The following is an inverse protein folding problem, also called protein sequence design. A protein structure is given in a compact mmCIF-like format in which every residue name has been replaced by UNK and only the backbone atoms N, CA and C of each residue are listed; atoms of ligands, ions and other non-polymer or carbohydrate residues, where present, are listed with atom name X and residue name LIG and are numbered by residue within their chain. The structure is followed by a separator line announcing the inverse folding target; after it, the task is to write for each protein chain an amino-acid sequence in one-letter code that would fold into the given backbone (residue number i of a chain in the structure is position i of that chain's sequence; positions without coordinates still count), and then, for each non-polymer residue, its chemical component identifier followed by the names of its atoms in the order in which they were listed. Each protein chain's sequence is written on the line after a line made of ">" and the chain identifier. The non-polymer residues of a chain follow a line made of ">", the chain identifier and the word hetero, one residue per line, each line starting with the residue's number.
data_IF_386563687975
#
_entry.id   IF_386563687975
#
_cell.length_a   1.000
_cell.length_b   1.000
_cell.length_c   1.000
_cell.angle_alpha   90.00
_cell.angle_beta   90.00
_cell.angle_gamma   90.00
#
_symmetry.space_group_name_H-M   'P 1'
#
loop_
_entity.id
_entity.type
_entity.pdbx_description
1 polymer ?
#
# COMPACT_ATOMS: atom_id res chain seq x y z
N UNK A 1 11.46 7.47 -14.41
CA UNK A 1 11.80 8.33 -14.68
C UNK A 1 10.03 8.91 -13.72
N UNK A 2 10.44 10.33 -13.77
CA UNK A 2 9.57 10.95 -12.78
C UNK A 2 8.16 11.08 -13.65
N UNK A 3 6.87 11.12 -13.58
CA UNK A 3 5.34 11.31 -14.04
C UNK A 3 5.72 12.41 -14.93
N UNK A 4 6.26 13.73 -15.17
CA UNK A 4 6.70 14.69 -15.38
C UNK A 4 7.52 14.47 -16.32
N UNK A 5 8.77 13.87 -15.98
CA UNK A 5 9.67 13.60 -17.67
C UNK A 5 8.89 12.84 -18.68
N UNK A 6 8.02 12.27 -18.34
CA UNK A 6 6.86 11.08 -19.03
C UNK A 6 6.26 11.86 -20.24
N UNK A 7 5.07 12.45 -19.26
CA UNK A 7 4.52 13.98 -19.81
C UNK A 7 5.15 14.10 -20.90
N UNK A 8 6.11 15.04 -20.51
CA UNK A 8 7.13 15.76 -21.54
C UNK A 8 7.57 14.98 -22.60
N UNK A 9 8.32 13.86 -22.54
CA UNK A 9 8.86 12.62 -23.27
C UNK A 9 7.80 12.73 -24.53
N UNK A 10 6.06 12.54 -23.73
CA UNK A 10 5.04 11.94 -24.94
C UNK A 10 4.48 13.43 -25.59
N UNK A 11 4.50 14.54 -24.86
CA UNK A 11 4.44 15.66 -25.69
C UNK A 11 5.53 15.96 -26.62
N UNK A 12 6.67 15.75 -26.32
CA UNK A 12 7.72 15.96 -27.39
C UNK A 12 7.51 14.91 -28.38
N UNK A 13 7.09 13.50 -28.28
CA UNK A 13 7.30 13.06 -29.52
C UNK A 13 6.19 12.86 -30.37
N UNK A 14 5.02 13.43 -29.47
CA UNK A 14 3.93 13.61 -30.41
C UNK A 14 4.20 15.17 -31.23
N UNK A 15 4.60 16.10 -30.90
CA UNK A 15 4.92 16.81 -31.90
C UNK A 15 6.09 16.86 -32.95
N UNK A 16 7.15 15.59 -32.45
CA UNK A 16 8.20 15.10 -33.07
C UNK A 16 7.98 14.35 -34.56
N UNK A 17 6.63 13.66 -34.16
CA UNK A 17 6.16 12.92 -35.39
C UNK A 17 5.32 13.80 -36.02
N UNK A 18 4.30 15.20 -35.29
CA UNK A 18 3.67 15.90 -36.26
C UNK A 18 4.63 16.76 -37.68
N UNK A 19 5.51 17.09 -37.05
CA UNK A 19 6.68 17.53 -37.55
C UNK A 19 7.56 17.18 -38.88
N UNK A 20 7.47 15.55 -38.38
CA UNK A 20 8.48 14.57 -39.31
C UNK A 20 7.65 14.18 -40.30
N UNK A 21 6.05 14.43 -40.06
CA UNK A 21 5.20 13.70 -41.52
C UNK A 21 5.27 15.25 -42.03
N UNK A 22 5.36 16.38 -41.60
CA UNK A 22 5.29 17.18 -42.64
C UNK A 22 6.68 17.50 -43.18
N UNK A 23 7.82 17.48 -42.88
CA UNK A 23 8.67 17.35 -43.40
C UNK A 23 9.23 16.04 -44.25
N UNK A 24 8.61 15.05 -44.37
CA UNK A 24 8.40 13.72 -45.15
C UNK A 24 7.93 13.83 -46.30
N UNK A 25 6.70 14.67 -46.14
CA UNK A 25 5.88 15.10 -47.32
C UNK A 25 6.30 16.17 -48.45
N UNK A 26 6.85 17.38 -47.47
CA UNK A 26 7.49 18.53 -48.55
C UNK A 26 8.94 17.54 -49.34
N UNK A 27 9.65 16.40 -48.43
CA UNK A 27 10.48 15.92 -49.16
C UNK A 27 10.41 14.46 -50.31
N UNK A 28 9.00 13.97 -50.12
CA UNK A 28 8.98 13.12 -51.24
C UNK A 28 7.74 13.55 -52.18
N UNK A 29 8.04 12.71 -53.32
CA UNK A 29 7.49 13.32 -54.64
C UNK A 29 5.96 13.29 -54.49
N UNK A 30 4.70 14.22 -55.46
CA UNK A 30 3.19 14.27 -54.97
C UNK A 30 2.32 13.15 -55.30
N UNK A 31 3.20 11.89 -55.83
CA UNK A 31 2.19 10.94 -55.84
C UNK A 31 1.79 9.87 -54.82
N UNK A 32 2.94 10.46 -53.30
CA UNK A 32 3.11 9.83 -51.84
C UNK A 32 1.95 11.00 -51.16
N UNK A 33 0.84 10.21 -50.38
CA UNK A 33 0.32 10.78 -49.37
C UNK A 33 0.52 10.21 -48.07
N UNK A 34 0.41 11.43 -47.75
CA UNK A 34 1.33 10.96 -46.11
C UNK A 34 0.31 11.32 -45.01
N UNK A 35 -0.72 12.51 -44.92
CA UNK A 35 -1.71 13.35 -44.79
C UNK A 35 -2.44 11.94 -43.38
N UNK A 36 -2.58 10.84 -43.79
CA UNK A 36 -3.09 10.24 -42.53
C UNK A 36 -2.72 9.86 -41.31
N UNK A 37 -1.24 10.15 -41.67
CA UNK A 37 0.02 9.88 -40.33
C UNK A 37 -0.19 10.96 -39.73
N UNK A 38 -0.88 12.41 -40.00
CA UNK A 38 -1.00 13.46 -39.18
C UNK A 38 -1.66 13.02 -37.64
N UNK A 39 -2.64 12.11 -38.31
CA UNK A 39 -3.71 11.93 -36.88
C UNK A 39 -3.09 10.91 -35.45
N UNK A 40 -1.89 10.21 -35.91
CA UNK A 40 -1.06 9.22 -34.94
C UNK A 40 -0.69 10.35 -33.90
N UNK A 41 -0.31 12.02 -34.28
CA UNK A 41 0.30 12.51 -32.97
C UNK A 41 -0.96 12.34 -31.98
N UNK A 42 -2.59 13.03 -32.25
CA UNK A 42 -3.10 13.03 -31.28
C UNK A 42 -3.33 11.53 -30.52
N UNK A 43 -3.22 10.73 -31.05
CA UNK A 43 -3.36 9.15 -30.81
C UNK A 43 -1.92 8.77 -29.75
N UNK A 44 -0.66 9.39 -29.74
CA UNK A 44 0.39 9.55 -28.81
C UNK A 44 0.17 10.22 -27.50
N UNK A 45 -0.70 11.76 -27.90
CA UNK A 45 -0.67 12.25 -27.04
C UNK A 45 -2.11 11.84 -26.45
N UNK A 46 -2.81 11.30 -26.61
CA UNK A 46 -4.29 10.39 -25.97
C UNK A 46 -3.69 9.09 -25.14
N UNK A 47 -2.35 8.79 -24.91
CA UNK A 47 -2.38 7.98 -24.25
C UNK A 47 -1.34 8.27 -22.90
N UNK A 48 -1.17 9.74 -22.53
CA UNK A 48 -0.83 10.09 -21.47
C UNK A 48 -0.68 11.36 -21.07
N UNK A 49 -0.93 12.12 -21.94
CA UNK A 49 -1.24 13.61 -22.23
C UNK A 49 -3.07 13.52 -21.30
N UNK A 50 -3.29 15.05 -20.92
CA UNK A 50 -4.61 15.14 -20.72
C UNK A 50 -5.89 15.52 -21.78
N UNK A 51 -6.91 15.63 -21.92
CA UNK A 51 -7.81 15.66 -22.67
C UNK A 51 -7.74 17.04 -23.40
N UNK A 52 -7.75 18.18 -22.67
CA UNK A 52 -7.27 19.52 -23.38
C UNK A 52 -6.26 19.54 -24.33
N UNK A 53 -5.03 18.87 -23.65
CA UNK A 53 -3.68 18.77 -24.91
C UNK A 53 -3.61 17.87 -25.62
N UNK A 54 -4.45 16.46 -25.40
CA UNK A 54 -4.86 15.87 -26.51
C UNK A 54 -5.87 16.60 -27.74
N UNK A 55 -6.95 16.95 -27.09
CA UNK A 55 -7.47 17.85 -28.05
C UNK A 55 -6.57 19.32 -29.01
N UNK A 56 -5.71 19.79 -28.14
CA UNK A 56 -4.86 20.80 -29.38
C UNK A 56 -4.42 19.95 -30.39
N UNK A 57 -3.70 18.96 -30.13
CA UNK A 57 -2.70 18.12 -30.75
C UNK A 57 -3.75 17.81 -32.31
N UNK A 58 -4.99 17.17 -31.85
CA UNK A 58 -5.78 17.10 -32.55
C UNK A 58 -6.21 18.01 -34.13
N UNK A 59 -6.41 19.05 -33.48
CA UNK A 59 -6.93 20.63 -33.58
C UNK A 59 -5.59 20.67 -34.48
N UNK A 60 -4.46 21.12 -33.99
CA UNK A 60 -3.13 21.17 -35.13
C UNK A 60 -3.09 20.11 -36.28
N UNK A 61 -3.63 19.06 -35.88
CA UNK A 61 -3.56 17.91 -37.10
C UNK A 61 -4.66 18.45 -38.01
N UNK A 62 -5.64 18.53 -37.70
CA UNK A 62 -6.48 19.35 -38.75
C UNK A 62 -6.15 20.40 -39.43
N UNK A 63 -5.70 21.31 -38.56
CA UNK A 63 -4.70 22.47 -39.78
C UNK A 63 -3.84 22.27 -40.53
N UNK A 64 -2.81 21.39 -40.35
CA UNK A 64 -2.42 20.63 -40.92
C UNK A 64 -2.74 19.91 -42.38
N UNK A 65 -3.60 19.47 -41.99
CA UNK A 65 -4.30 18.82 -43.30
C UNK A 65 -5.22 19.26 -43.88
N UNK A 66 -5.41 21.17 -43.53
CA UNK A 66 -6.40 22.13 -44.26
C UNK A 66 -4.98 22.65 -45.16
N UNK A 67 -3.78 23.27 -44.11
CA UNK A 67 -2.98 23.66 -45.25
C UNK A 67 -2.38 23.09 -46.46
N UNK A 68 -2.28 21.57 -45.84
CA UNK A 68 -1.88 20.87 -46.93
C UNK A 68 -2.29 20.70 -48.14
N UNK A 69 -4.00 20.62 -48.12
CA UNK A 69 -5.02 20.51 -49.41
C UNK A 69 -5.01 21.93 -50.30
N UNK A 70 -4.30 22.82 -49.43
CA UNK A 70 -4.29 24.48 -50.43
C UNK A 70 -2.87 23.99 -50.98
N UNK A 71 -1.78 23.58 -50.27
CA UNK A 71 -0.32 23.74 -50.88
C UNK A 71 -0.46 22.68 -52.03
N UNK A 72 -0.87 20.95 -52.12
CA UNK A 72 -1.37 20.55 -53.28
C UNK A 72 -2.09 21.03 -54.34
N UNK A 73 -2.71 22.03 -54.11
CA UNK A 73 -3.56 22.21 -55.40
C UNK A 73 -5.60 21.30 -54.99
N UNK A 74 -5.31 20.20 -54.10
CA UNK A 74 -5.89 19.52 -53.68
C UNK A 74 -7.45 19.71 -53.03
N UNK A 75 -7.42 21.05 -52.84
CA UNK A 75 -8.37 21.35 -52.20
C UNK A 75 -10.04 21.78 -53.39
N UNK A 76 -10.88 21.03 -52.52
CA UNK A 76 -12.30 20.68 -53.30
C UNK A 76 -12.00 19.22 -53.83
N UNK A 77 -11.41 18.36 -54.06
CA UNK A 77 -11.45 17.09 -54.21
C UNK A 77 -11.89 16.47 -52.98
N UNK A 78 -12.40 14.89 -54.03
CA UNK A 78 -13.21 14.09 -52.95
C UNK A 78 -12.44 13.46 -51.99
N UNK A 79 -11.38 12.91 -52.28
CA UNK A 79 -9.91 12.83 -51.57
C UNK A 79 -9.71 13.50 -50.39
N UNK A 80 -9.33 15.12 -50.62
CA UNK A 80 -9.05 15.70 -49.49
C UNK A 80 -10.42 15.88 -48.85
N UNK A 81 -11.83 15.67 -48.99
CA UNK A 81 -12.92 15.40 -47.97
C UNK A 81 -12.86 14.47 -46.70
N UNK A 82 -12.42 13.15 -47.78
CA UNK A 82 -12.06 11.96 -46.82
C UNK A 82 -11.14 12.02 -45.90
N UNK A 83 -9.34 12.79 -46.09
CA UNK A 83 -8.77 12.26 -45.67
C UNK A 83 -8.87 13.53 -44.45
N UNK A 84 -9.56 14.97 -44.57
CA UNK A 84 -10.03 15.85 -43.60
C UNK A 84 -11.33 14.71 -42.52
N UNK A 85 -12.11 14.37 -43.05
CA UNK A 85 -13.06 13.78 -42.03
C UNK A 85 -12.42 11.92 -41.24
N UNK A 86 -11.24 11.94 -41.74
CA UNK A 86 -10.55 10.74 -41.11
C UNK A 86 -9.99 11.14 -39.76
N UNK A 87 -9.07 12.10 -40.53
CA UNK A 87 -8.57 12.93 -39.56
C UNK A 87 -9.46 13.58 -38.37
N UNK A 88 -10.39 13.84 -38.55
CA UNK A 88 -11.21 14.40 -37.59
C UNK A 88 -11.83 13.52 -36.99
N UNK A 89 -12.34 12.40 -37.35
CA UNK A 89 -12.89 11.03 -36.58
C UNK A 89 -11.71 10.22 -36.01
N UNK A 90 -10.41 10.14 -35.98
CA UNK A 90 -9.35 9.70 -35.30
C UNK A 90 -8.90 10.93 -34.11
N UNK A 91 -8.82 12.16 -34.27
CA UNK A 91 -8.51 13.02 -33.23
C UNK A 91 -10.13 12.96 -32.01
N UNK A 92 -11.50 12.80 -32.35
CA UNK A 92 -12.26 13.19 -31.59
C UNK A 92 -12.68 11.61 -31.04
N UNK A 93 -11.70 10.84 -31.53
CA UNK A 93 -11.60 9.37 -30.99
C UNK A 93 -10.91 9.28 -29.61
N UNK A 94 -9.47 9.78 -30.16
CA UNK A 94 -8.11 9.92 -29.25
C UNK A 94 -8.72 11.26 -27.85
N UNK A 95 -9.32 12.08 -28.08
CA UNK A 95 -10.14 12.62 -27.04
C UNK A 95 -10.93 11.99 -26.17
N UNK A 96 -11.93 11.38 -27.32
CA UNK A 96 -12.47 10.40 -25.85
C UNK A 96 -11.50 9.22 -25.23
N UNK A 97 -11.27 8.17 -25.84
CA UNK A 97 -10.33 7.44 -25.36
C UNK A 97 -9.43 8.32 -23.96
N UNK A 98 -9.17 9.27 -24.17
CA UNK A 98 -8.36 10.35 -22.90
C UNK A 98 -9.27 10.56 -21.88
N UNK A 99 -10.43 11.41 -22.49
CA UNK A 99 -11.29 11.47 -21.46
C UNK A 99 -12.25 9.99 -20.70
N UNK A 100 -11.79 8.75 -21.54
CA UNK A 100 -12.73 7.51 -20.04
C UNK A 100 -11.19 7.28 -19.57
N UNK A 101 -9.90 7.36 -20.10
CA UNK A 101 -8.54 7.45 -19.39
C UNK A 101 -8.50 7.99 -18.17
N UNK A 102 -8.93 9.17 -18.26
CA UNK A 102 -8.53 9.86 -17.03
C UNK A 102 -9.81 10.17 -16.03
N UNK A 103 -11.12 9.89 -16.40
CA UNK A 103 -12.08 9.08 -15.73
C UNK A 103 -12.00 8.37 -14.79
N UNK A 104 -11.57 7.18 -15.53
CA UNK A 104 -11.43 5.55 -14.86
C UNK A 104 -10.12 6.21 -13.49
N UNK A 105 -8.80 6.77 -14.28
CA UNK A 105 -7.50 6.97 -13.08
C UNK A 105 -8.33 7.85 -12.31
N UNK A 106 -9.45 8.83 -12.04
CA UNK A 106 -9.94 9.58 -10.97
C UNK A 106 -11.19 8.77 -10.31
N UNK A 107 -11.58 7.76 -10.72
CA UNK A 107 -12.73 6.82 -10.34
C UNK A 107 -11.74 5.85 -8.78
N UNK A 108 -10.69 5.32 -9.83
CA UNK A 108 -9.91 4.91 -9.15
C UNK A 108 -9.07 5.01 -7.99
N UNK A 109 -8.22 6.49 -7.84
CA UNK A 109 -7.63 7.11 -6.94
C UNK A 109 -8.58 7.81 -5.94
N UNK A 110 -9.87 8.48 -6.51
CA UNK A 110 -11.08 8.82 -5.26
C UNK A 110 -11.02 6.78 -4.32
N UNK A 111 -11.41 6.53 -5.08
CA UNK A 111 -11.75 5.28 -3.86
C UNK A 111 -10.38 4.65 -3.37
N UNK A 112 -9.40 4.79 -3.90
CA UNK A 112 -8.07 4.62 -3.10
C UNK A 112 -7.90 5.83 -1.80
N UNK A 113 -8.46 7.32 -2.24
CA UNK A 113 -8.56 7.63 -0.79
C UNK A 113 -9.49 7.41 -0.36
N UNK A 114 -10.17 7.32 -0.37
CA UNK A 114 -11.70 7.11 0.81
C UNK A 114 -11.13 6.00 1.19
N UNK A 115 -10.73 4.70 1.41
CA UNK A 115 -10.14 3.67 1.70
C UNK A 115 -9.21 3.94 2.72
N UNK A 116 -8.18 4.66 2.13
CA UNK A 116 -7.11 5.11 3.46
C UNK A 116 -7.47 5.99 4.15
N UNK A 117 -8.54 6.56 4.33
CA UNK A 117 -9.30 7.17 5.25
C UNK A 117 -9.72 6.44 6.00
N UNK A 118 -10.61 5.55 5.10
CA UNK A 118 -11.08 4.54 5.91
C UNK A 118 -10.50 3.95 6.76
N UNK A 119 -9.44 3.20 6.53
CA UNK A 119 -8.27 2.49 7.46
C UNK A 119 -7.81 2.88 8.25
N UNK A 120 -6.95 3.86 8.27
CA UNK A 120 -6.70 5.23 9.55
C UNK A 120 -7.69 5.39 10.77
N UNK A 121 -9.00 5.27 10.17
CA UNK A 121 -9.87 5.04 11.22
C UNK A 121 -10.17 3.76 11.46
N UNK A 122 -9.86 2.98 11.28
CA UNK A 122 -9.92 1.53 12.06
C UNK A 122 -8.25 0.86 12.52
N UNK A 123 -7.39 1.37 11.76
CA UNK A 123 -6.32 0.72 12.77
C UNK A 123 -6.01 1.85 14.07
N UNK A 124 -6.17 1.07 15.14
CA UNK A 124 -6.15 1.91 16.81
C UNK A 124 -4.77 2.89 16.64
N UNK A 125 -4.67 3.27 17.99
CA UNK A 125 -3.55 4.09 18.55
C UNK A 125 -3.09 3.17 19.81
N UNK A 126 -1.91 2.55 19.17
CA UNK A 126 -2.03 1.41 20.13
C UNK A 126 -0.88 2.36 21.54
N UNK A 127 -0.88 2.20 22.77
CA UNK A 127 -0.30 3.40 23.66
C UNK A 127 1.28 3.47 23.73
N UNK A 128 2.07 4.01 23.67
CA UNK A 128 3.26 4.34 23.73
C UNK A 128 3.88 3.13 24.58
N UNK A 129 3.18 3.35 26.19
CA UNK A 129 3.33 3.02 27.23
C UNK A 129 2.20 1.79 27.65
N UNK A 130 2.38 0.95 28.02
CA UNK A 130 1.38 0.12 28.86
C UNK A 130 2.00 -1.24 29.86
N UNK A 131 1.42 -1.39 31.45
CA UNK A 131 1.65 -2.29 32.26
C UNK A 131 3.52 -2.77 31.93
N UNK A 132 4.15 -1.54 31.89
CA UNK A 132 6.02 -2.25 32.00
C UNK A 132 6.44 -2.55 30.88
N UNK A 133 6.06 -2.28 29.51
CA UNK A 133 5.88 -2.25 28.00
C UNK A 133 6.01 -1.06 27.76
N UNK A 134 7.24 -0.69 26.94
CA UNK A 134 7.32 0.50 25.42
C UNK A 134 7.00 -0.35 24.25
N UNK A 135 6.32 0.15 23.63
CA UNK A 135 5.70 -0.21 22.60
C UNK A 135 5.68 1.43 21.33
N UNK A 136 6.26 0.75 19.75
CA UNK A 136 6.46 1.92 19.10
C UNK A 136 5.55 0.96 17.42
N UNK A 137 4.77 1.60 17.28
CA UNK A 137 3.83 0.83 15.85
C UNK A 137 4.22 1.79 14.49
N UNK A 138 4.88 1.39 14.03
CA UNK A 138 4.37 1.72 12.15
C UNK A 138 3.72 0.90 10.89
N UNK A 139 3.17 1.90 10.17
CA UNK A 139 2.08 1.53 9.10
C UNK A 139 3.16 1.85 7.75
N UNK A 140 3.60 1.01 7.07
CA UNK A 140 4.45 2.31 5.48
C UNK A 140 2.89 1.08 4.58
N UNK A 141 2.28 2.15 3.74
CA UNK A 141 2.06 1.67 2.59
C UNK A 141 2.55 1.89 0.95
N UNK A 142 2.32 0.53 0.15
CA UNK A 142 3.28 0.32 -0.73
C UNK A 142 3.45 1.30 -1.83
N UNK A 143 1.89 1.77 -2.09
CA UNK A 143 2.01 2.98 -3.09
C UNK A 143 0.91 4.25 -2.88
N UNK A 144 1.69 5.29 -3.28
CA UNK A 144 0.53 6.29 -3.17
C UNK A 144 -0.72 6.25 -3.93
N UNK A 145 -0.68 5.86 -4.77
CA UNK A 145 -1.67 5.96 -5.69
C UNK A 145 -3.08 4.03 -5.40
N UNK A 146 -1.97 3.26 -4.75
CA UNK A 146 -2.90 2.14 -4.85
C UNK A 146 -3.74 2.17 -3.62
N UNK A 147 -4.54 1.14 -3.40
CA UNK A 147 -5.99 1.21 -2.72
C UNK A 147 -5.04 0.47 -1.40
N UNK A 148 -5.77 1.19 -0.07
CA UNK A 148 -5.60 0.56 1.19
C UNK A 148 -4.74 -1.14 1.43
N UNK A 149 -3.84 -1.43 2.40
CA UNK A 149 -3.47 -2.87 2.28
C UNK A 149 -4.24 -3.46 3.88
N UNK A 150 -4.20 -4.77 3.84
CA UNK A 150 -4.59 -6.32 4.62
C UNK A 150 -3.92 -5.88 6.01
N UNK A 151 -2.92 -5.39 5.94
CA UNK A 151 -1.68 -5.15 6.92
C UNK A 151 -2.82 -4.52 8.53
N UNK A 152 -2.53 -5.23 9.36
CA UNK A 152 -3.21 -4.64 10.87
C UNK A 152 -2.33 -4.58 11.96
N UNK A 153 -2.30 -4.20 12.97
CA UNK A 153 -1.79 -4.34 14.39
C UNK A 153 -3.10 -3.72 15.18
N UNK A 154 -3.56 -4.17 16.79
CA UNK A 154 -4.03 -4.14 17.55
C UNK A 154 -3.65 -4.45 18.83
N UNK A 155 -4.18 -4.14 20.26
CA UNK A 155 -3.82 -4.15 21.63
C UNK A 155 -5.35 -4.54 22.01
N UNK A 156 -5.50 -5.31 23.08
CA UNK A 156 -6.52 -5.58 23.87
C UNK A 156 -6.01 -5.43 25.25
N UNK A 157 -6.30 -4.02 26.48
CA UNK A 157 -5.88 -3.98 27.62
C UNK A 157 -6.80 -3.52 28.42
N UNK A 158 -6.62 -4.58 29.14
CA UNK A 158 -7.91 -4.83 30.05
C UNK A 158 -6.75 -5.13 31.65
N UNK A 159 -7.67 -5.34 32.91
CA UNK A 159 -6.72 -4.98 34.11
C UNK A 159 -6.54 -6.65 34.15
N UNK A 160 -6.80 -7.81 33.89
CA UNK A 160 -6.43 -8.79 33.58
C UNK A 160 -5.86 -9.61 32.35
N UNK A 161 -5.88 -8.79 31.44
CA UNK A 161 -4.97 -9.00 29.92
C UNK A 161 -4.42 -8.25 28.78
N UNK A 162 -3.04 -8.28 29.23
CA UNK A 162 -2.53 -7.12 28.03
C UNK A 162 -2.08 -8.45 26.92
N UNK A 163 -2.95 -7.77 25.52
CA UNK A 163 -2.94 -9.19 24.44
C UNK A 163 -2.69 -8.22 22.99
N UNK A 164 -1.73 -8.71 22.45
CA UNK A 164 -1.77 -8.18 21.01
C UNK A 164 -1.89 -8.52 19.66
N UNK A 165 -1.82 -7.94 18.65
CA UNK A 165 -2.32 -8.74 17.26
C UNK A 165 -1.41 -7.98 16.24
N UNK A 166 -0.71 -8.56 15.46
CA UNK A 166 -0.17 -8.28 13.97
C UNK A 166 -0.40 -9.17 13.12
N UNK A 167 -0.96 -8.91 11.96
CA UNK A 167 -1.89 -9.47 10.78
C UNK A 167 -1.49 -9.25 9.59
N UNK A 168 -1.79 -9.91 8.25
CA UNK A 168 -2.66 -9.30 6.95
C UNK A 168 -3.27 -10.55 6.64
N UNK A 169 -4.25 -9.90 6.37
CA UNK A 169 -5.45 -9.73 5.53
C UNK A 169 -4.85 -9.95 3.91
N UNK A 170 -5.92 -11.30 3.43
CA UNK A 170 -5.02 -11.55 1.95
C UNK A 170 -6.12 -10.40 0.99
N UNK A 171 -5.38 -9.63 0.42
CA UNK A 171 -5.82 -8.71 -0.79
C UNK A 171 -5.75 -7.56 -0.59
N UNK A 172 -6.05 -6.50 -1.75
CA UNK A 172 -5.89 -4.87 -1.56
C UNK A 172 -7.22 -4.68 -1.36
N UNK A 173 -7.97 -3.25 -1.13
CA UNK A 173 -9.18 -2.59 -0.94
C UNK A 173 -9.72 -2.08 -0.35
N UNK A 174 -10.98 -1.78 -0.53
CA UNK A 174 -12.28 -1.80 0.66
C UNK A 174 -12.17 -2.56 1.37
N UNK A 175 -12.17 -3.81 0.37
CA UNK A 175 -12.73 -5.29 0.71
C UNK A 175 -11.57 -5.81 2.10
N UNK A 176 -10.16 -5.44 1.67
CA UNK A 176 -9.29 -5.93 2.89
C UNK A 176 -9.74 -4.55 4.20
N UNK A 177 -9.47 -3.62 3.82
CA UNK A 177 -10.25 -2.47 5.49
C UNK A 177 -11.49 -3.49 6.21
N UNK A 178 -12.39 -3.57 5.16
CA UNK A 178 -13.58 -4.50 6.12
C UNK A 178 -12.94 -5.89 6.65
N UNK A 179 -12.34 -6.53 5.90
CA UNK A 179 -12.08 -7.58 6.78
C UNK A 179 -10.85 -7.40 7.85
N UNK A 180 -10.04 -6.45 7.92
CA UNK A 180 -9.39 -5.72 8.79
C UNK A 180 -10.03 -5.39 10.01
N UNK A 181 -11.04 -4.67 9.50
CA UNK A 181 -12.41 -4.31 10.68
C UNK A 181 -12.90 -5.44 11.81
N UNK A 182 -13.19 -6.43 10.97
CA UNK A 182 -14.11 -7.53 11.31
C UNK A 182 -12.31 -8.59 12.37
N UNK A 183 -11.33 -8.10 11.98
CA UNK A 183 -10.53 -8.61 12.44
C UNK A 183 -10.35 -8.30 13.57
N UNK A 184 -10.02 -6.96 13.86
CA UNK A 184 -9.55 -6.35 14.96
C UNK A 184 -11.38 -6.06 15.77
N UNK A 185 -11.71 -6.42 15.67
CA UNK A 185 -13.63 -6.28 16.71
C UNK A 185 -13.17 -7.84 17.24
N UNK A 186 -12.91 -8.81 16.20
CA UNK A 186 -13.12 -10.18 16.79
C UNK A 186 -12.00 -10.34 17.80
N UNK A 187 -11.08 -10.07 17.68
CA UNK A 187 -9.70 -9.98 18.80
C UNK A 187 -9.93 -9.06 19.75
N UNK A 188 -10.82 -8.15 20.01
CA UNK A 188 -10.93 -6.82 20.76
C UNK A 188 -11.82 -7.74 21.92
N UNK A 189 -13.10 -8.36 20.99
CA UNK A 189 -13.47 -9.16 22.22
C UNK A 189 -13.09 -9.94 22.47
N UNK A 190 -12.55 -11.24 21.72
CA UNK A 190 -11.94 -12.21 22.56
C UNK A 190 -11.11 -12.31 23.57
N UNK A 191 -10.01 -11.26 22.95
CA UNK A 191 -8.75 -11.06 23.83
C UNK A 191 -8.96 -10.42 25.00
N UNK A 192 -10.49 -9.55 25.05
CA UNK A 192 -10.57 -9.27 26.27
C UNK A 192 -12.06 -10.24 27.47
N UNK A 193 -12.45 -11.30 27.09
CA UNK A 193 -13.47 -12.45 27.28
C UNK A 193 -12.84 -14.02 27.34
N UNK A 194 -11.82 -14.44 26.54
CA UNK A 194 -11.34 -15.75 27.10
C UNK A 194 -9.67 -16.11 27.86
N UNK A 195 -9.90 -16.55 28.56
CA UNK A 195 -8.58 -16.69 29.66
C UNK A 195 -7.33 -17.31 29.01
N UNK A 196 -7.79 -17.86 28.02
CA UNK A 196 -6.11 -18.87 27.28
C UNK A 196 -5.96 -18.14 25.83
N UNK A 197 -5.23 -18.18 25.36
CA UNK A 197 -4.40 -17.24 23.88
C UNK A 197 -5.39 -18.61 22.98
N UNK A 198 -5.46 -19.75 23.09
CA UNK A 198 -5.48 -20.29 22.01
C UNK A 198 -7.15 -20.15 21.94
N UNK A 199 -8.13 -20.34 23.34
CA UNK A 199 -9.26 -19.57 22.70
C UNK A 199 -9.79 -18.58 22.24
N UNK A 200 -8.39 -17.17 22.28
CA UNK A 200 -8.83 -16.17 22.06
C UNK A 200 -9.02 -16.36 20.31
N UNK A 201 -7.98 -17.20 19.47
CA UNK A 201 -7.57 -17.67 18.38
C UNK A 201 -9.25 -18.26 17.92
N UNK A 202 -9.50 -19.55 18.42
CA UNK A 202 -10.59 -20.19 18.57
C UNK A 202 -11.92 -19.51 18.13
N UNK A 203 -12.10 -18.17 19.04
CA UNK A 203 -13.37 -17.49 19.17
C UNK A 203 -13.16 -16.42 18.08
N UNK A 204 -12.09 -15.89 17.69
CA UNK A 204 -11.87 -15.03 16.57
C UNK A 204 -12.26 -15.78 15.44
N UNK A 205 -11.51 -17.42 14.84
CA UNK A 205 -11.64 -17.92 13.86
C UNK A 205 -13.00 -18.45 13.38
N UNK A 206 -13.84 -18.86 14.65
CA UNK A 206 -15.11 -18.97 14.81
C UNK A 206 -16.09 -17.95 14.09
N UNK A 207 -15.71 -16.71 14.66
CA UNK A 207 -16.29 -15.38 14.32
C UNK A 207 -16.31 -14.99 12.89
N UNK A 208 -15.30 -15.00 12.15
CA UNK A 208 -14.40 -14.81 10.90
C UNK A 208 -15.22 -15.80 9.91
N UNK A 209 -14.92 -16.81 10.24
CA UNK A 209 -15.93 -17.67 9.51
C UNK A 209 -17.17 -17.49 9.11
N UNK A 210 -18.09 -16.41 9.59
CA UNK A 210 -19.44 -16.29 9.59
C UNK A 210 -19.66 -15.53 8.34
N UNK A 211 -18.40 -14.64 7.99
CA UNK A 211 -18.19 -13.43 7.37
C UNK A 211 -17.20 -13.78 5.72
N UNK A 212 -16.17 -14.67 6.28
CA UNK A 212 -15.35 -15.25 4.91
C UNK A 212 -16.13 -16.20 4.01
N UNK A 213 -15.44 -16.10 2.49
CA UNK A 213 -15.60 -17.05 2.04
C UNK A 213 -14.53 -18.19 2.08
N UNK A 214 -14.59 -19.28 1.06
CA UNK A 214 -13.73 -20.65 1.29
C UNK A 214 -12.16 -20.04 1.10
N UNK A 215 -12.08 -18.98 0.40
CA UNK A 215 -10.75 -18.75 -0.21
C UNK A 215 -10.38 -17.35 0.57
N UNK A 216 -10.71 -16.86 1.59
CA UNK A 216 -10.74 -15.61 2.23
C UNK A 216 -9.96 -16.16 3.67
N UNK A 217 -9.02 -15.26 3.95
CA UNK A 217 -8.10 -15.78 4.91
C UNK A 217 -6.96 -14.48 5.82
N UNK A 218 -6.69 -14.74 6.89
CA UNK A 218 -5.77 -13.48 7.63
C UNK A 218 -4.73 -14.31 8.34
N UNK A 219 -3.21 -14.19 7.96
CA UNK A 219 -2.50 -14.46 8.34
C UNK A 219 -2.40 -13.94 9.91
N UNK A 220 -1.94 -14.10 11.23
CA UNK A 220 -2.09 -13.09 12.09
C UNK A 220 -1.08 -14.47 12.90
N UNK A 221 -0.25 -13.38 14.08
CA UNK A 221 0.39 -13.92 15.34
C UNK A 221 -0.54 -13.08 16.34
N UNK A 222 -0.88 -13.77 17.51
CA UNK A 222 -1.57 -13.02 18.78
C UNK A 222 -0.60 -13.48 19.64
N UNK A 223 -0.64 -12.35 20.42
CA UNK A 223 0.59 -12.55 21.83
C UNK A 223 -0.50 -11.91 23.14
N UNK A 224 0.13 -12.64 24.29
CA UNK A 224 0.12 -12.57 25.50
C UNK A 224 0.88 -12.35 26.50
N UNK A 225 1.03 -11.01 26.73
CA UNK A 225 2.40 -10.27 27.79
C UNK A 225 1.61 -9.87 29.12
N UNK A 226 0.44 -10.61 29.55
CA UNK A 226 -0.25 -10.20 30.73
C UNK A 226 0.57 -10.68 32.08
N UNK A 227 1.09 -11.81 32.04
CA UNK A 227 2.39 -12.33 32.71
C UNK A 227 3.45 -11.60 33.02
N UNK A 228 4.06 -10.81 34.12
CA UNK A 228 5.93 -10.26 34.09
C UNK A 228 6.27 -11.75 33.95
N UNK A 229 7.24 -11.09 32.79
CA UNK A 229 8.48 -12.28 32.65
C UNK A 229 8.06 -12.98 31.72
N UNK A 230 6.67 -13.31 31.04
CA UNK A 230 6.12 -14.60 30.46
C UNK A 230 5.77 -14.11 29.10
N UNK A 231 5.83 -14.43 27.87
CA UNK A 231 5.75 -13.86 26.84
C UNK A 231 4.76 -15.21 26.12
N UNK A 232 3.29 -14.86 25.75
CA UNK A 232 2.51 -16.27 25.29
C UNK A 232 2.39 -16.15 23.74
N UNK A 233 2.86 -16.69 22.72
CA UNK A 233 2.46 -16.54 21.35
C UNK A 233 1.85 -17.23 21.17
N UNK A 234 0.92 -17.52 20.01
CA UNK A 234 -0.13 -18.25 19.08
C UNK A 234 0.07 -17.44 17.74
N UNK A 235 0.81 -18.59 17.00
CA UNK A 235 0.97 -17.95 15.07
C UNK A 235 0.08 -18.79 14.22
N UNK A 236 -0.99 -18.07 13.67
CA UNK A 236 -1.98 -18.35 12.56
C UNK A 236 -1.28 -17.91 11.41
N UNK A 237 -0.45 -19.08 10.79
CA UNK A 237 0.31 -19.07 9.58
C UNK A 237 1.18 -17.73 9.24
N UNK A 238 1.41 -17.25 10.14
CA UNK A 238 2.23 -15.46 10.25
C UNK A 238 4.11 -15.48 9.74
N UNK A 239 4.21 -14.37 9.63
CA UNK A 239 6.10 -14.64 10.04
C UNK A 239 6.41 -14.49 11.26
N UNK A 240 7.10 -15.73 11.59
CA UNK A 240 7.77 -15.76 13.03
C UNK A 240 8.10 -14.14 13.72
N UNK A 241 7.66 -13.94 15.20
CA UNK A 241 8.42 -12.63 15.70
C UNK A 241 9.55 -12.78 15.58
N UNK A 242 10.65 -11.33 16.35
CA UNK A 242 12.25 -11.47 16.20
C UNK A 242 12.37 -10.92 17.58
N UNK A 243 12.81 -11.65 18.91
CA UNK A 243 13.00 -11.44 19.81
C UNK A 243 14.73 -11.32 19.63
N UNK A 244 14.45 -9.97 20.46
CA UNK A 244 16.21 -9.72 20.73
C UNK A 244 16.50 -9.21 22.17
N UNK A 245 17.33 -9.84 22.75
CA UNK A 245 17.79 -10.18 24.27
C UNK A 245 18.21 -8.88 24.79
N UNK A 246 18.15 -8.34 25.92
CA UNK A 246 18.83 -7.42 26.28
C UNK A 246 20.46 -7.18 26.08
N UNK A 247 21.07 -8.67 26.31
CA UNK A 247 22.28 -9.08 26.32
C UNK A 247 23.03 -8.90 24.63
N UNK A 248 21.93 -8.70 23.47
CA UNK A 248 22.30 -8.63 22.37
C UNK A 248 22.32 -9.41 21.53
N UNK A 249 21.88 -11.02 21.66
CA UNK A 249 21.01 -11.99 21.22
C UNK A 249 20.30 -11.89 20.54
N UNK A 250 19.76 -12.12 19.24
CA UNK A 250 18.37 -12.19 18.32
C UNK A 250 18.01 -13.75 17.64
N UNK A 251 16.54 -14.17 18.42
CA UNK A 251 16.24 -15.19 17.63
C UNK A 251 15.01 -15.12 17.05
N UNK A 252 14.75 -16.20 16.10
CA UNK A 252 13.16 -15.90 15.24
C UNK A 252 12.46 -16.96 16.35
N UNK A 253 11.63 -16.40 16.55
CA UNK A 253 10.47 -17.15 17.61
C UNK A 253 9.72 -18.43 17.04
N UNK A 254 10.17 -19.65 17.44
CA UNK A 254 9.54 -21.06 16.66
C UNK A 254 8.11 -21.45 17.15
N UNK A 255 7.42 -20.38 17.38
CA UNK A 255 6.04 -20.99 16.95
C UNK A 255 5.60 -22.01 15.90
N UNK A 256 4.91 -23.01 16.55
CA UNK A 256 4.31 -24.01 15.49
C UNK A 256 3.29 -23.18 15.02
N UNK A 257 3.39 -22.92 13.29
CA UNK A 257 2.09 -22.14 13.03
C UNK A 257 0.64 -23.05 12.34
N UNK A 258 0.00 -22.64 13.17
CA UNK A 258 -1.48 -22.84 12.63
C UNK A 258 -1.74 -22.26 11.76
N UNK A 259 -3.46 -23.34 11.29
CA UNK A 259 -3.84 -22.50 9.76
C UNK A 259 -4.18 -21.09 9.95
N UNK A 260 -4.18 -20.44 8.98
CA UNK A 260 -4.53 -19.21 8.88
C UNK A 260 -6.08 -18.61 9.92
N UNK A 261 -6.59 -17.56 9.89
CA UNK A 261 -7.70 -17.15 10.47
C UNK A 261 -8.58 -17.02 9.55
N UNK A 262 -9.99 -17.44 9.90
CA UNK A 262 -11.06 -18.08 9.15
C UNK A 262 -11.01 -19.24 8.12
N UNK A 263 -9.70 -19.87 8.37
CA UNK A 263 -9.72 -21.44 7.75
C UNK A 263 -10.19 -22.62 9.06
N UNK A 264 -10.39 -22.11 10.08
CA UNK A 264 -10.20 -23.82 11.25
C UNK A 264 -9.25 -23.30 12.29
N UNK A 265 -8.87 -22.18 12.29
CA UNK A 265 -7.43 -22.20 13.25
C UNK A 265 -7.82 -22.62 14.27
N UNK A 266 -6.51 -23.43 14.76
CA UNK A 266 -6.69 -23.95 16.05
C UNK A 266 -5.18 -23.78 16.88
N UNK A 267 -4.48 -22.70 17.24
CA UNK A 267 -3.62 -22.49 17.17
C UNK A 267 -2.67 -23.21 18.62
N UNK A 268 -1.70 -24.23 18.61
CA UNK A 268 -0.57 -24.51 19.54
C UNK A 268 -0.01 -23.53 19.95
N UNK A 269 0.28 -23.11 21.48
CA UNK A 269 0.81 -21.58 21.90
C UNK A 269 2.46 -22.06 22.51
N UNK A 270 3.35 -21.01 22.00
CA UNK A 270 4.91 -21.63 23.08
C UNK A 270 5.03 -19.99 23.59
N UNK A 271 5.66 -20.23 24.81
CA UNK A 271 5.92 -19.46 25.96
C UNK A 271 7.12 -19.14 26.20
N UNK A 272 7.94 -18.05 26.13
CA UNK A 272 9.44 -17.56 26.41
C UNK A 272 9.19 -16.93 27.61
N UNK A 273 10.68 -16.87 28.01
CA UNK A 273 10.79 -15.99 28.68
C UNK A 273 11.33 -14.26 28.90
N UNK A 274 10.48 -13.15 29.11
CA UNK A 274 10.09 -11.78 28.40
C UNK A 274 11.08 -11.10 29.81
N UNK A 275 12.14 -10.95 29.92
CA UNK A 275 12.74 -10.22 31.20
C UNK A 275 12.94 -8.65 30.79
N UNK A 276 13.70 -7.57 31.65
CA UNK A 276 13.76 -6.66 31.35
C UNK A 276 14.63 -6.04 30.81
N UNK A 277 14.53 -5.30 29.56
CA UNK A 277 15.24 -5.24 28.24
C UNK A 277 15.25 -5.95 27.07
N UNK A 278 14.60 -6.81 27.31
CA UNK A 278 14.16 -7.82 26.09
C UNK A 278 13.35 -7.13 25.12
N UNK A 279 13.33 -6.82 23.42
CA UNK A 279 12.66 -6.20 22.69
C UNK A 279 12.00 -7.79 21.81
N UNK A 280 10.25 -7.51 21.41
CA UNK A 280 9.94 -8.07 20.28
C UNK A 280 9.90 -7.35 19.14
N UNK A 281 10.11 -7.52 18.15
CA UNK A 281 9.47 -7.28 16.86
C UNK A 281 8.48 -7.83 16.10
N UNK A 282 7.36 -7.32 15.89
CA UNK A 282 6.59 -7.90 15.16
C UNK A 282 5.96 -7.56 13.73
N UNK A 283 5.99 -8.33 12.53
CA UNK A 283 6.16 -7.31 11.29
C UNK A 283 5.51 -8.50 10.36
N UNK A 284 4.90 -7.63 9.22
CA UNK A 284 4.47 -8.29 8.35
C UNK A 284 5.00 -8.74 7.28
N UNK A 285 4.80 -9.61 6.04
CA UNK A 285 5.85 -9.53 4.96
C UNK A 285 6.22 -8.65 4.26
N UNK A 286 5.76 -8.22 4.28
CA UNK A 286 6.00 -6.39 3.39
C UNK A 286 7.59 -5.78 3.79
N UNK A 287 7.99 -6.20 5.25
CA UNK A 287 8.97 -6.14 5.74
C UNK A 287 10.26 -6.94 4.52
N UNK A 288 9.58 -8.49 4.98
CA UNK A 288 10.77 -9.23 4.48
C UNK A 288 10.49 -9.30 3.33
N UNK A 289 9.76 -9.23 2.54
CA UNK A 289 9.79 -9.44 0.88
C UNK A 289 9.75 -8.15 0.24
N UNK A 290 10.14 -7.41 0.87
CA UNK A 290 10.65 -5.65 0.20
C UNK A 290 11.97 -6.23 -0.43
N UNK A 291 11.91 -5.85 -1.70
CA UNK A 291 12.94 -5.93 -2.25
C UNK A 291 13.95 -4.84 -2.93
N UNK A 292 15.55 -4.69 -3.13
CA UNK A 292 16.29 -4.29 -3.87
C UNK A 292 16.29 -4.01 -5.05
N UNK A 293 16.96 -3.18 -5.59
CA UNK A 293 17.32 -3.09 -7.32
C UNK A 293 17.41 -4.31 -7.73
N UNK A 294 18.27 -5.54 -7.44
CA UNK A 294 18.17 -6.52 -8.10
C UNK A 294 17.70 -7.65 -7.24
N UNK A 295 16.39 -7.33 -6.95
CA UNK A 295 15.15 -8.51 -6.18
C UNK A 295 15.54 -8.83 -5.11
N UNK A 296 16.24 -8.63 -4.62
CA UNK A 296 16.77 -9.58 -3.28
C UNK A 296 16.31 -9.11 -2.14
N UNK A 297 15.39 -10.12 -1.35
CA UNK A 297 14.90 -9.47 -0.27
C UNK A 297 15.64 -8.84 1.16
N UNK A 298 15.09 -8.51 1.92
CA UNK A 298 15.44 -7.34 2.62
C UNK A 298 15.99 -8.09 3.88
N UNK A 299 17.23 -8.12 4.30
CA UNK A 299 18.20 -9.59 5.07
C UNK A 299 17.72 -8.83 6.38
N UNK A 300 16.65 -8.79 6.95
CA UNK A 300 16.07 -8.50 8.50
C UNK A 300 17.01 -8.48 9.52
N UNK A 301 17.67 -9.98 9.42
CA UNK A 301 18.77 -10.28 10.38
C UNK A 301 19.78 -9.42 10.04
N UNK A 302 20.86 -9.14 9.47
CA UNK A 302 21.92 -8.20 9.27
C UNK A 302 21.36 -6.59 9.91
N UNK A 303 20.22 -6.46 10.21
CA UNK A 303 20.03 -5.44 10.56
C UNK A 303 19.42 -4.93 11.96
N UNK A 304 19.49 -6.27 13.04
CA UNK A 304 19.08 -6.74 14.19
C UNK A 304 19.76 -5.14 15.18
N UNK A 305 20.87 -4.50 14.08
CA UNK A 305 21.69 -3.37 15.39
C UNK A 305 21.58 -2.13 15.60
N UNK A 306 20.53 -1.95 14.69
CA UNK A 306 19.33 -0.34 14.83
C UNK A 306 18.29 -0.84 15.70
N UNK A 307 17.68 -1.48 15.84
CA UNK A 307 16.60 -2.41 16.85
C UNK A 307 16.98 -2.27 18.17
N UNK A 308 18.44 -1.95 18.37
CA UNK A 308 18.86 -2.01 19.75
C UNK A 308 19.36 -0.31 20.42
N UNK A 309 18.95 0.89 19.07
CA UNK A 309 18.51 2.20 19.76
C UNK A 309 17.86 2.93 20.95
N UNK A 310 18.32 3.63 21.65
CA UNK A 310 17.58 4.09 23.20
C UNK A 310 16.16 4.05 23.19
N UNK A 311 15.36 4.17 22.23
CA UNK A 311 13.90 4.02 22.39
C UNK A 311 13.21 2.75 21.36
N UNK A 312 12.41 2.45 21.54
CA UNK A 312 11.17 1.54 20.94
C UNK A 312 11.38 2.84 19.38
N UNK A 313 11.35 3.71 19.55
CA UNK A 313 10.66 4.73 18.64
C UNK A 313 11.80 5.18 17.98
N UNK A 314 12.87 5.16 18.12
CA UNK A 314 14.11 5.47 17.69
C UNK A 314 14.52 3.99 16.59
N UNK A 315 14.30 3.19 17.41
CA UNK A 315 14.72 1.66 16.94
C UNK A 315 13.90 1.33 16.10
N UNK A 316 12.77 1.62 15.56
CA UNK A 316 11.87 1.31 14.67
C UNK A 316 11.84 2.27 13.72
N UNK A 317 12.20 3.70 13.84
CA UNK A 317 12.40 4.40 12.81
C UNK A 317 13.36 3.83 11.95
N UNK A 318 15.05 4.13 12.54
CA UNK A 318 16.16 3.70 11.65
C UNK A 318 16.01 2.30 11.22
N UNK A 319 15.05 1.26 11.52
CA UNK A 319 15.03 0.20 10.66
C UNK A 319 13.91 0.26 9.49
N UNK A 320 12.86 1.03 9.79
CA UNK A 320 11.86 2.14 8.10
C UNK A 320 12.79 2.56 7.50
N UNK A 321 14.23 3.61 7.70
CA UNK A 321 14.94 4.38 7.34
C UNK A 321 15.70 3.25 6.33
N UNK A 322 16.41 2.39 7.40
CA UNK A 322 17.07 0.86 6.22
C UNK A 322 16.06 0.67 5.30
N UNK A 323 14.94 0.68 5.05
CA UNK A 323 13.86 -0.21 4.74
C UNK A 323 13.85 0.95 3.30
N UNK A 324 14.00 2.20 3.85
CA UNK A 324 13.54 2.64 2.52
C UNK A 324 14.91 2.76 1.59
N UNK A 325 15.49 3.39 2.24
CA UNK A 325 17.22 3.17 1.75
C UNK A 325 17.16 1.92 0.86
N UNK A 326 17.26 0.62 1.22
CA UNK A 326 17.00 -0.43 0.65
C UNK A 326 16.42 -0.50 -0.72
N UNK A 327 15.23 -0.47 -0.39
CA UNK A 327 14.08 -0.55 -1.75
C UNK A 327 14.16 0.91 -2.85
N UNK A 328 14.47 0.35 -4.32
CA UNK A 328 14.79 1.35 -5.30
C UNK A 328 13.74 2.32 -5.48
N UNK A 329 13.94 3.90 -5.19
CA UNK A 329 13.32 5.01 -4.93
C UNK A 329 12.12 5.48 -3.69
N UNK A 330 12.51 4.09 -2.62
CA UNK A 330 11.74 4.08 -1.85
C UNK A 330 10.32 3.82 -1.17
N UNK A 331 10.08 2.72 -2.46
CA UNK A 331 8.36 2.65 -2.60
C UNK A 331 8.44 0.82 -2.01
N UNK A 332 7.67 0.64 -1.23
CA UNK A 332 7.47 -0.75 -1.10
C UNK A 332 6.67 -1.32 -2.02
N UNK A 333 6.65 -2.32 -2.35
CA UNK A 333 5.83 -3.34 -3.19
C UNK A 333 4.57 -4.08 -2.73
N UNK A 334 4.46 -4.24 -1.45
CA UNK A 334 3.56 -4.74 -0.66
C UNK A 334 3.55 -3.38 0.68
N UNK A 335 2.35 -3.42 1.86
CA UNK A 335 1.69 -2.43 2.88
C UNK A 335 2.83 -3.28 3.98
N UNK A 336 3.12 -2.69 5.23
CA UNK A 336 4.17 -3.08 6.13
C UNK A 336 3.28 -2.83 7.16
N UNK A 337 2.94 -3.44 8.18
CA UNK A 337 2.63 -3.00 9.54
C UNK A 337 3.74 -3.85 10.61
N UNK A 338 4.46 -2.41 11.70
CA UNK A 338 5.55 -3.48 12.60
C UNK A 338 5.29 -2.80 13.88
N UNK A 339 5.70 -3.44 14.52
CA UNK A 339 5.06 -3.51 16.28
C UNK A 339 6.53 -3.63 17.10
N UNK A 340 7.28 -2.82 17.36
CA UNK A 340 8.37 -3.20 18.27
C UNK A 340 7.53 -2.79 20.03
N UNK A 341 7.94 -4.24 20.97
CA UNK A 341 8.35 -3.64 22.45
C UNK A 341 8.75 -3.86 23.08
N UNK A 342 9.20 -3.52 24.03
CA UNK A 342 10.32 -3.30 24.68
C UNK A 342 9.44 -3.56 26.06
N UNK A 343 10.38 -4.77 26.95
CA UNK A 343 9.87 -4.66 28.15
C UNK A 343 10.69 -4.21 29.27
N UNK A 344 9.91 -3.23 29.73
CA UNK A 344 10.64 -2.24 30.97
C UNK A 344 10.21 -2.27 32.30
N UNK A 345 10.73 -1.21 33.17
CA UNK A 345 10.58 -1.69 34.40
C UNK A 345 8.94 -1.00 34.60
N UNK A 346 8.25 -1.85 35.18
CA UNK A 346 6.71 -1.53 35.90
C UNK A 346 7.09 0.17 36.59
N UNK A 347 7.04 1.03 35.76
CA UNK A 347 6.76 2.44 36.39
C UNK A 347 5.90 2.84 37.23
N UNK A 348 5.94 2.55 38.66
CA UNK A 348 5.50 2.80 39.92
C UNK A 348 4.82 4.09 39.93
N UNK A 349 3.46 3.93 38.96
CA UNK A 349 2.45 5.53 39.12
C UNK A 349 1.56 5.31 37.69
N UNK A 350 1.71 4.83 36.59
CA UNK A 350 1.17 4.94 36.00
C UNK A 350 -0.41 4.43 35.87
N UNK A 351 -0.92 5.23 35.94
CA UNK A 351 -2.64 5.21 36.05
C UNK A 351 -2.75 3.92 34.59
N UNK A 352 -4.16 3.49 34.34
CA UNK A 352 -4.80 3.08 33.07
C UNK A 352 -5.15 4.20 32.25
N UNK A 353 -4.92 4.25 30.44
CA UNK A 353 -5.03 5.41 30.26
C UNK A 353 -5.97 4.83 29.88
N UNK A 354 -7.64 5.02 30.03
CA UNK A 354 -8.87 4.98 29.53
C UNK A 354 -8.92 5.04 27.92
N UNK A 355 -8.88 4.54 26.86
CA UNK A 355 -9.34 5.02 25.68
C UNK A 355 -10.30 5.37 25.56
N UNK A 356 -10.23 6.71 25.99
CA UNK A 356 -11.47 7.61 26.10
C UNK A 356 -11.27 8.36 24.33
N UNK A 357 -12.51 7.83 23.63
CA UNK A 357 -12.22 8.42 22.04
C UNK A 357 -12.71 9.79 21.83
N UNK A 358 -12.32 10.50 22.42
CA UNK A 358 -12.66 12.40 22.64
C UNK A 358 -11.52 12.93 22.41
N UNK A 359 -10.98 12.73 21.39
CA UNK A 359 -10.11 13.85 20.62
C UNK A 359 -11.27 15.11 20.72
N UNK A 360 -11.23 16.08 21.40
CA UNK A 360 -12.47 17.31 21.06
C UNK A 360 -11.86 18.13 20.06
N UNK A 361 -12.87 18.19 19.00
CA UNK A 361 -13.09 19.72 17.82
C UNK A 361 -12.98 20.50 18.84
N UNK A 362 -12.44 21.03 18.67
CA UNK A 362 -11.93 22.67 18.85
C UNK A 362 -12.67 23.40 17.37
N UNK A 363 -14.12 24.58 17.86
CA UNK A 363 -14.24 25.10 16.51
C UNK A 363 -13.52 25.84 15.99
N UNK A 364 -13.25 25.81 14.71
CA UNK A 364 -12.47 26.53 13.63
C UNK A 364 -12.84 27.92 14.06
N UNK A 365 -12.70 29.15 14.40
CA UNK A 365 -13.61 30.27 14.64
C UNK A 365 -13.09 31.12 13.37
#
# INVERSE_FOLDING_TARGET
>A
MTPDRVMRASAAAALVWLVLVQVADALLPGDVVLDPLVAVSPLIACAVLSPRTTALFGAAAVAVTVVSGFVHDAWGTGQQWVLLADVCVISAAAVAICVARVRRERKLARVSRIAEVAQRAVLPVVPAFVQGLAISTRYLSATEDSVVGGDLYDCSLTEGYTRFIVGDVRGKGLAAVEQAARVIRAFRQAAATKESLPEVVEDMDSYLRLFFSDEEFVTAVVIDASTPGVLTLANCGHQPALLLRANGDTELLDVPPAVPLGLGSRPTTRTYPWDEGDRLLLYTDGLTEARDQHRAFFPLLDHTDVLRDDSVEDALEGLMERLRTFVPGGHLNDDLAAMLMERVPARVGSTPVTPDGTAGFAPVS
#
